data_IF_320452410198
#
_entry.id   IF_320452410198
#
_cell.length_a   1.000
_cell.length_b   1.000
_cell.length_c   1.000
_cell.angle_alpha   90.00
_cell.angle_beta   90.00
_cell.angle_gamma   90.00
#
_symmetry.space_group_name_H-M   'P 1'
#
loop_
_entity.id
_entity.type
_entity.pdbx_description
1 polymer ?
#
# COMPACT_ATOMS: atom_id res chain seq x y z
N UNK A 1 4.03 14.25 28.30
CA UNK A 1 2.70 14.23 27.26
C UNK A 1 1.56 13.32 27.66
N UNK A 2 0.34 13.45 28.03
CA UNK A 2 -0.88 12.71 28.26
C UNK A 2 -1.15 11.76 27.32
N UNK A 3 -1.27 10.47 27.49
CA UNK A 3 -2.00 9.61 26.29
C UNK A 3 -3.67 9.98 26.16
N UNK A 4 -3.70 10.64 25.34
CA UNK A 4 -5.15 10.34 24.83
C UNK A 4 -5.75 9.24 24.56
N UNK A 5 -7.01 9.03 25.01
CA UNK A 5 -7.69 7.88 24.68
C UNK A 5 -7.93 7.44 23.07
N UNK A 6 -7.72 6.59 22.24
CA UNK A 6 -7.92 6.37 21.13
C UNK A 6 -9.30 7.05 20.33
N UNK A 7 -10.28 7.01 21.46
CA UNK A 7 -11.18 7.34 20.39
C UNK A 7 -11.31 8.86 20.60
N UNK A 8 -10.34 9.73 21.27
CA UNK A 8 -10.00 11.34 21.24
C UNK A 8 -10.42 11.42 19.44
N UNK A 9 -10.81 12.50 18.76
CA UNK A 9 -10.25 13.06 17.40
C UNK A 9 -8.81 13.92 16.96
N UNK A 10 -8.21 13.67 18.11
CA UNK A 10 -6.82 14.42 17.94
C UNK A 10 -5.83 13.60 18.47
N UNK A 11 -6.52 12.32 19.06
CA UNK A 11 -5.38 10.51 19.31
C UNK A 11 -4.92 10.74 17.75
N UNK A 12 -3.61 10.47 17.99
CA UNK A 12 -2.46 10.15 16.91
C UNK A 12 -1.83 8.56 16.99
N UNK A 13 -1.82 7.61 15.80
CA UNK A 13 -1.07 6.58 16.27
C UNK A 13 0.67 6.70 15.50
N UNK A 14 1.41 6.43 16.11
CA UNK A 14 3.15 7.53 15.59
C UNK A 14 3.59 5.45 15.42
N UNK A 15 4.33 5.74 14.43
CA UNK A 15 5.36 4.30 14.29
C UNK A 15 6.64 4.81 14.27
N UNK A 16 7.21 4.79 15.46
CA UNK A 16 8.36 5.24 15.56
C UNK A 16 9.64 4.30 15.21
N UNK A 17 9.51 3.01 14.65
CA UNK A 17 10.23 2.13 14.63
C UNK A 17 11.35 2.53 13.24
N UNK A 18 13.23 2.28 13.42
CA UNK A 18 13.68 2.35 12.74
C UNK A 18 13.49 1.68 11.47
N UNK A 19 12.88 0.72 11.20
CA UNK A 19 12.67 -0.30 10.21
C UNK A 19 10.83 -0.18 9.99
N UNK A 20 10.48 -0.83 9.29
CA UNK A 20 9.02 -0.91 9.18
C UNK A 20 8.88 -2.31 9.87
N UNK A 21 7.79 -1.90 11.12
CA UNK A 21 7.30 -2.99 11.95
C UNK A 21 6.98 -4.04 11.25
N UNK A 22 7.81 -5.49 12.26
CA UNK A 22 7.31 -7.14 12.17
C UNK A 22 5.54 -7.02 12.26
N UNK A 23 4.65 -6.15 12.77
CA UNK A 23 3.56 -6.45 12.79
C UNK A 23 2.81 -5.21 12.56
N UNK A 24 1.52 -4.95 11.15
CA UNK A 24 1.39 -3.74 10.89
C UNK A 24 -0.40 -3.81 11.74
N UNK A 25 -0.97 -2.79 12.39
CA UNK A 25 -2.22 -2.55 12.47
C UNK A 25 -2.28 -1.56 11.74
N UNK A 26 -3.52 -2.50 10.86
CA UNK A 26 -3.84 -2.47 9.77
C UNK A 26 -5.18 -1.39 10.09
N UNK A 27 -6.19 -1.83 10.72
CA UNK A 27 -7.38 -2.05 11.41
C UNK A 27 -7.41 -1.77 13.15
N UNK A 28 -8.75 -1.00 13.49
CA UNK A 28 -8.76 -1.07 15.14
C UNK A 28 -8.28 -1.98 15.96
N UNK A 29 -8.55 -3.13 15.32
CA UNK A 29 -8.75 -5.03 15.53
C UNK A 29 -7.81 -5.73 15.11
N UNK A 30 -7.14 -5.39 13.75
CA UNK A 30 -6.70 -6.23 12.83
C UNK A 30 -5.36 -5.77 13.18
N UNK A 31 -4.14 -7.06 12.41
CA UNK A 31 -2.73 -7.00 12.61
C UNK A 31 -2.42 -8.07 11.64
N UNK A 32 -1.45 -7.28 10.54
CA UNK A 32 -1.10 -8.30 9.55
C UNK A 32 0.53 -8.13 9.88
N UNK A 33 0.98 -9.11 9.21
CA UNK A 33 2.56 -9.51 9.47
C UNK A 33 3.33 -8.99 7.90
N UNK A 34 4.20 -8.39 7.97
CA UNK A 34 5.06 -7.81 7.22
C UNK A 34 5.10 -8.55 6.47
N UNK A 35 5.66 -9.84 6.10
CA UNK A 35 5.99 -10.86 5.18
C UNK A 35 4.13 -11.04 4.14
N UNK A 36 3.68 -10.91 4.99
CA UNK A 36 1.83 -11.39 4.16
C UNK A 36 1.53 -10.00 3.46
N UNK A 37 2.57 -8.59 3.76
CA UNK A 37 2.39 -7.43 3.26
C UNK A 37 2.82 -7.87 1.90
N UNK A 38 4.05 -7.98 1.91
CA UNK A 38 5.30 -8.98 0.86
C UNK A 38 4.44 -9.46 0.01
N UNK A 39 3.76 -10.42 0.16
CA UNK A 39 3.18 -11.52 -0.32
C UNK A 39 2.06 -10.64 -1.36
N UNK A 40 1.56 -9.67 -0.59
CA UNK A 40 0.53 -9.13 -1.65
C UNK A 40 1.14 -8.42 -2.51
N UNK A 41 2.19 -7.36 -2.07
CA UNK A 41 2.72 -6.44 -3.29
C UNK A 41 3.00 -7.65 -4.31
N UNK A 42 4.04 -8.45 -4.00
CA UNK A 42 4.00 -10.02 -4.95
C UNK A 42 3.31 -10.26 -6.29
N UNK A 43 2.38 -10.45 -5.76
CA UNK A 43 0.98 -10.87 -5.83
C UNK A 43 0.25 -9.65 -7.08
N UNK A 44 0.59 -8.52 -6.27
CA UNK A 44 -0.40 -7.36 -7.00
C UNK A 44 1.19 -6.89 -8.32
N UNK A 45 2.29 -7.31 -8.44
CA UNK A 45 3.28 -6.88 -8.77
C UNK A 45 3.84 -7.71 -10.46
N UNK A 46 3.84 -9.23 -10.15
CA UNK A 46 3.79 -10.28 -10.60
C UNK A 46 2.89 -10.50 -11.40
N UNK A 47 1.90 -11.47 -10.54
CA UNK A 47 1.02 -12.16 -10.87
C UNK A 47 -0.17 -10.97 -11.53
N UNK A 48 0.01 -9.75 -11.37
CA UNK A 48 -1.37 -8.34 -11.80
C UNK A 48 -2.53 -8.89 -10.76
N UNK A 49 -2.55 -9.54 -9.76
CA UNK A 49 -3.80 -9.82 -9.08
C UNK A 49 -4.62 -9.01 -8.84
N UNK A 50 -6.07 -9.32 -8.72
CA UNK A 50 -6.46 -7.92 -7.96
C UNK A 50 -6.43 -8.66 -6.12
N UNK A 51 -7.08 -7.02 -5.48
CA UNK A 51 -6.79 -7.59 -4.31
C UNK A 51 -8.10 -8.77 -3.65
N UNK A 52 -9.43 -8.85 -4.68
CA UNK A 52 -10.14 -9.74 -4.74
C UNK A 52 -9.99 -10.99 -4.52
N UNK A 53 -9.10 -11.17 -5.88
CA UNK A 53 -8.22 -12.53 -6.04
C UNK A 53 -7.23 -13.00 -4.99
N UNK A 54 -6.32 -11.95 -4.60
CA UNK A 54 -5.34 -12.29 -3.94
C UNK A 54 -5.72 -13.20 -2.55
N UNK A 55 -7.26 -12.02 -2.21
CA UNK A 55 -7.60 -12.71 -0.57
C UNK A 55 -8.57 -14.50 -0.93
N UNK A 56 -9.21 -14.53 -2.12
CA UNK A 56 -9.79 -15.86 -2.09
C UNK A 56 -8.78 -16.81 -2.56
N UNK A 57 -7.33 -16.39 -2.79
CA UNK A 57 -6.34 -16.82 -2.73
C UNK A 57 -5.70 -17.44 -1.65
N UNK A 58 -5.05 -16.60 -0.98
CA UNK A 58 -5.16 -16.87 0.66
C UNK A 58 -6.19 -17.51 1.45
N UNK A 59 -7.28 -17.31 1.38
CA UNK A 59 -8.39 -18.00 2.11
C UNK A 59 -8.39 -19.42 1.68
N UNK A 60 -8.61 -19.69 0.69
CA UNK A 60 -8.43 -21.37 0.30
C UNK A 60 -7.00 -21.77 0.38
N UNK A 61 -6.14 -21.46 -0.08
CA UNK A 61 -4.59 -22.03 0.03
C UNK A 61 -3.37 -22.49 1.25
N UNK A 62 -3.74 -20.92 2.37
CA UNK A 62 -2.99 -20.65 3.62
C UNK A 62 -3.90 -20.31 4.88
N UNK A 63 -5.02 -19.64 4.33
CA UNK A 63 -5.97 -19.10 5.84
C UNK A 63 -6.85 -20.41 6.30
N UNK A 64 -6.78 -21.45 6.13
CA UNK A 64 -7.40 -22.92 6.99
C UNK A 64 -5.87 -22.95 8.14
N UNK A 65 -6.48 -22.43 9.35
CA UNK A 65 -5.76 -22.50 10.69
C UNK A 65 -6.65 -23.94 11.35
N UNK A 66 -5.64 -24.64 11.74
CA UNK A 66 -6.29 -25.95 12.73
C UNK A 66 -6.48 -25.74 13.61
N UNK A 67 -6.04 -24.33 14.02
CA UNK A 67 -6.17 -23.91 15.57
C UNK A 67 -8.07 -23.40 16.24
N UNK A 68 -8.19 -24.24 17.22
CA UNK A 68 -9.54 -23.24 17.10
C UNK A 68 -9.64 -21.93 17.46
N UNK A 69 -9.89 -21.25 16.97
CA UNK A 69 -10.05 -19.90 16.92
C UNK A 69 -11.16 -19.28 18.06
N UNK A 70 -11.28 -19.27 19.08
CA UNK A 70 -12.67 -18.84 20.14
C UNK A 70 -12.66 -17.41 19.65
N UNK A 71 -12.24 -16.48 19.08
CA UNK A 71 -12.38 -14.92 19.05
C UNK A 71 -13.25 -14.62 18.11
N UNK A 72 -14.22 -13.34 17.81
CA UNK A 72 -14.96 -13.26 17.10
C UNK A 72 -15.05 -12.40 15.89
N UNK A 73 -13.36 -12.01 16.03
CA UNK A 73 -12.86 -11.31 15.01
C UNK A 73 -13.06 -12.23 13.49
N UNK A 74 -13.25 -11.74 12.48
CA UNK A 74 -13.35 -12.25 11.15
C UNK A 74 -11.56 -13.23 10.66
N UNK A 75 -12.28 -14.06 10.36
CA UNK A 75 -11.41 -15.40 10.06
C UNK A 75 -10.58 -15.05 8.37
N UNK A 76 -11.72 -14.53 7.64
CA UNK A 76 -11.40 -14.58 6.02
C UNK A 76 -10.68 -12.86 5.80
N UNK A 77 -10.27 -13.18 4.88
CA UNK A 77 -9.04 -11.91 4.60
C UNK A 77 -10.14 -12.03 3.50
N UNK A 78 -10.25 -10.33 3.49
CA UNK A 78 -10.91 -9.48 2.44
C UNK A 78 -10.17 -8.88 1.36
N UNK A 79 -10.89 -8.07 0.17
CA UNK A 79 -10.16 -7.63 -0.71
C UNK A 79 -9.41 -6.40 -0.43
N UNK A 80 -10.55 -5.27 0.63
CA UNK A 80 -10.01 -3.97 1.48
C UNK A 80 -9.21 -4.67 2.34
N UNK A 81 -8.64 -5.21 3.07
CA UNK A 81 -7.77 -5.41 4.44
C UNK A 81 -6.95 -5.92 3.37
N UNK A 82 -6.69 -6.51 2.61
CA UNK A 82 -5.41 -6.96 1.54
C UNK A 82 -4.64 -5.41 1.13
N UNK A 83 -5.76 -4.76 0.50
CA UNK A 83 -5.39 -3.21 -0.04
C UNK A 83 -5.10 -2.37 0.83
N UNK A 84 -5.48 -2.31 2.36
CA UNK A 84 -5.21 -1.18 3.29
C UNK A 84 -3.80 -1.76 3.93
N UNK A 85 -3.48 -3.16 3.92
CA UNK A 85 -2.46 -3.62 4.44
C UNK A 85 -1.08 -3.05 3.21
N UNK A 86 -1.39 -3.26 2.07
CA UNK A 86 -0.62 -2.73 1.07
C UNK A 86 0.01 -1.47 0.91
N UNK A 87 -1.30 -0.72 1.36
CA UNK A 87 -1.36 0.99 1.27
C UNK A 87 -0.10 1.14 2.77
N UNK A 88 -0.96 0.72 3.91
CA UNK A 88 0.08 0.67 5.05
C UNK A 88 1.52 0.72 4.93
N UNK A 89 1.46 -1.06 4.37
CA UNK A 89 3.45 -1.24 4.12
C UNK A 89 4.08 -0.24 2.98
N UNK A 90 3.36 -0.31 2.45
CA UNK A 90 4.21 1.32 1.11
C UNK A 90 4.06 2.45 1.90
N UNK A 91 3.37 3.17 2.31
CA UNK A 91 3.62 4.31 3.02
C UNK A 91 4.73 4.36 4.24
N UNK A 92 4.53 2.76 4.84
CA UNK A 92 5.75 3.08 6.19
C UNK A 92 7.35 2.50 5.21
N UNK A 93 6.96 1.98 4.10
CA UNK A 93 8.98 1.69 3.05
C UNK A 93 8.80 3.22 3.24
N UNK A 94 8.20 3.65 2.63
CA UNK A 94 8.11 5.20 1.87
C UNK A 94 8.79 6.28 2.89
N UNK A 95 8.57 6.14 4.02
CA UNK A 95 8.47 7.14 5.63
C UNK A 95 10.10 6.55 5.93
N UNK A 96 10.39 5.52 6.16
CA UNK A 96 11.71 4.51 5.94
C UNK A 96 12.68 5.26 5.21
N UNK A 97 12.22 5.10 3.72
CA UNK A 97 13.47 5.69 2.94
C UNK A 97 13.95 7.00 2.92
N UNK A 98 12.93 7.72 3.58
CA UNK A 98 12.99 9.00 3.94
C UNK A 98 13.62 9.46 4.92
N UNK A 99 13.42 8.83 5.83
CA UNK A 99 14.00 8.51 7.39
C UNK A 99 12.98 9.82 8.42
N UNK A 100 11.93 9.19 7.58
CA UNK A 100 10.55 10.04 8.56
C UNK A 100 9.56 9.08 9.68
N UNK A 101 8.75 9.46 10.13
CA UNK A 101 7.99 8.66 11.10
C UNK A 101 6.50 8.66 10.53
N UNK A 102 5.86 7.62 10.22
CA UNK A 102 4.37 7.63 10.27
C UNK A 102 3.59 8.15 11.19
N UNK A 103 2.74 9.09 11.19
CA UNK A 103 2.02 9.54 12.02
C UNK A 103 0.41 9.35 11.52
N UNK A 104 -0.38 8.74 12.28
CA UNK A 104 -1.97 8.91 11.56
C UNK A 104 -3.02 9.45 12.43
N UNK A 105 -4.04 9.72 12.61
CA UNK A 105 -5.25 9.74 13.08
C UNK A 105 -5.34 8.86 13.49
N UNK A 106 -6.10 8.27 14.87
CA UNK A 106 -6.47 7.12 15.58
C UNK A 106 -8.03 7.16 15.60
N UNK A 107 -8.51 8.53 15.57
CA UNK A 107 -10.01 8.46 15.94
C UNK A 107 -10.79 8.74 14.47
N UNK A 108 -10.02 8.53 13.26
CA UNK A 108 -10.71 9.07 11.91
C UNK A 108 -11.51 7.41 11.17
N UNK A 109 -12.19 7.55 10.03
CA UNK A 109 -12.37 6.34 9.47
C UNK A 109 -11.42 5.72 8.78
N UNK A 110 -11.15 4.37 9.26
CA UNK A 110 -10.28 3.85 8.56
C UNK A 110 -9.65 3.80 7.09
N UNK A 111 -10.16 4.15 6.18
CA UNK A 111 -10.11 4.32 5.13
C UNK A 111 -9.63 5.81 4.60
N UNK A 112 -9.71 6.57 5.48
CA UNK A 112 -9.62 7.74 5.23
C UNK A 112 -7.88 8.13 6.36
N UNK A 113 -7.53 7.60 7.21
CA UNK A 113 -6.42 7.42 7.71
C UNK A 113 -4.64 7.64 7.25
N UNK A 114 -4.97 7.10 5.74
CA UNK A 114 -4.01 7.33 4.88
C UNK A 114 -3.61 8.23 4.42
N UNK A 115 -4.90 9.03 3.84
CA UNK A 115 -5.00 9.95 2.85
C UNK A 115 -3.86 11.02 3.09
N UNK A 116 -3.23 11.68 4.29
CA UNK A 116 -2.68 12.76 4.08
C UNK A 116 -1.05 12.33 3.74
N UNK A 117 -1.26 10.70 4.24
CA UNK A 117 0.11 10.30 3.82
C UNK A 117 0.51 9.71 2.69
N UNK A 118 -0.62 9.60 1.91
CA UNK A 118 -0.55 9.11 0.41
C UNK A 118 -0.74 9.96 -0.45
N UNK A 119 -1.20 11.68 -0.24
CA UNK A 119 -0.94 12.64 -0.75
C UNK A 119 0.05 12.91 -0.83
N UNK A 120 1.17 12.78 0.17
CA UNK A 120 1.96 13.63 0.26
C UNK A 120 3.15 12.54 -0.45
N UNK A 121 2.80 11.43 -0.63
CA UNK A 121 3.76 10.41 -1.62
C UNK A 121 3.60 10.47 -2.57
N UNK A 122 2.23 11.00 -3.26
CA UNK A 122 2.22 11.42 -4.24
C UNK A 122 2.42 12.63 -4.65
N UNK A 123 2.43 13.63 -3.95
CA UNK A 123 2.87 15.15 -4.19
C UNK A 123 4.60 15.03 -5.05
N UNK A 124 5.36 13.94 -3.88
CA UNK A 124 7.05 13.94 -4.17
C UNK A 124 7.14 12.79 -5.69
N UNK A 125 6.01 12.08 -5.81
CA UNK A 125 5.90 11.44 -7.32
C UNK A 125 5.46 12.04 -8.40
N UNK A 126 5.21 12.92 -8.24
CA UNK A 126 4.99 13.95 -8.96
C UNK A 126 5.84 14.85 -9.91
N UNK A 127 5.81 15.17 -11.35
CA UNK A 127 7.10 15.66 -11.95
C UNK A 127 8.37 14.52 -12.10
N UNK A 128 9.20 15.13 -11.35
CA UNK A 128 10.36 14.68 -11.41
C UNK A 128 10.81 13.68 -10.20
N UNK A 129 10.23 12.96 -9.74
CA UNK A 129 10.36 12.40 -8.33
C UNK A 129 10.27 10.98 -8.32
N UNK A 130 10.12 10.63 -9.62
CA UNK A 130 10.24 9.19 -10.03
C UNK A 130 11.49 8.77 -10.34
N UNK A 131 12.41 8.14 -10.02
CA UNK A 131 13.53 7.66 -10.43
C UNK A 131 13.67 7.24 -12.09
N UNK A 132 12.85 6.92 -12.41
CA UNK A 132 12.91 7.13 -14.23
C UNK A 132 11.66 7.89 -14.94
N UNK A 133 11.85 8.97 -14.31
CA UNK A 133 10.70 10.06 -14.80
C UNK A 133 11.19 10.72 -16.23
N UNK A 134 12.42 11.01 -16.86
CA UNK A 134 12.39 11.04 -18.09
C UNK A 134 12.98 9.49 -18.74
N UNK A 135 12.77 8.65 -18.21
CA UNK A 135 13.24 7.41 -19.35
C UNK A 135 12.35 7.69 -20.54
N UNK A 136 12.83 7.67 -21.17
CA UNK A 136 12.57 7.49 -22.51
C UNK A 136 12.73 6.26 -23.43
N UNK A 137 13.53 5.24 -23.20
CA UNK A 137 13.53 4.41 -24.40
C UNK A 137 12.67 3.48 -25.33
N UNK A 138 13.13 2.83 -26.16
CA UNK A 138 12.28 2.43 -27.26
C UNK A 138 11.04 1.71 -26.87
N UNK A 139 10.92 0.73 -25.94
CA UNK A 139 10.70 -0.22 -25.51
C UNK A 139 8.72 0.74 -24.34
N UNK A 140 9.36 2.14 -23.74
CA UNK A 140 8.27 2.87 -22.87
C UNK A 140 7.89 3.87 -24.27
N UNK A 141 8.75 4.68 -25.35
CA UNK A 141 8.35 5.63 -26.09
C UNK A 141 8.43 4.52 -27.28
N UNK A 142 7.58 4.39 -27.76
CA UNK A 142 7.31 3.79 -29.46
C UNK A 142 7.22 5.23 -30.62
N UNK A 143 8.08 5.07 -31.05
CA UNK A 143 7.92 6.10 -32.11
C UNK A 143 7.65 5.30 -33.76
N UNK A 144 6.74 5.84 -34.40
CA UNK A 144 6.21 5.15 -35.41
C UNK A 144 6.52 6.14 -36.74
N UNK A 145 7.32 6.01 -37.50
CA UNK A 145 7.28 6.67 -38.83
C UNK A 145 5.93 6.44 -39.47
N UNK A 146 5.58 7.44 -40.03
CA UNK A 146 4.18 7.51 -40.79
C UNK A 146 4.71 7.75 -42.40
N UNK A 147 3.72 7.26 -43.12
CA UNK A 147 3.84 7.54 -45.12
C UNK A 147 4.35 9.19 -45.10
N UNK A 148 4.07 10.03 -44.19
CA UNK A 148 4.44 11.17 -44.29
C UNK A 148 5.32 11.76 -43.89
N UNK A 149 6.53 10.76 -43.29
CA UNK A 149 8.02 11.10 -42.90
C UNK A 149 7.39 11.85 -41.29
N UNK A 150 6.38 11.92 -40.77
CA UNK A 150 5.88 12.45 -39.32
C UNK A 150 6.37 11.21 -38.47
N UNK A 151 7.11 11.85 -36.88
CA UNK A 151 6.92 10.82 -36.25
C UNK A 151 5.77 10.79 -35.29
N UNK A 152 5.33 9.71 -35.17
CA UNK A 152 4.00 9.28 -34.26
C UNK A 152 4.58 8.60 -33.11
N UNK A 153 4.07 9.31 -31.83
CA UNK A 153 3.99 8.42 -30.46
C UNK A 153 2.37 7.40 -30.80
N UNK A 154 2.70 6.34 -29.50
CA UNK A 154 1.63 5.51 -29.83
C UNK A 154 -0.21 6.28 -28.73
N UNK A 155 0.44 7.55 -28.91
CA UNK A 155 -0.86 8.25 -28.86
C UNK A 155 -1.25 9.71 -29.43
N UNK A 156 -0.45 9.49 -30.64
CA UNK A 156 -0.98 10.18 -32.12
C UNK A 156 -1.20 11.42 -31.80
N UNK A 157 0.23 11.95 -31.32
CA UNK A 157 0.61 13.40 -31.35
C UNK A 157 2.00 13.48 -32.16
#
# INVERSE_FOLDING_TARGET
MCRKHTSDPSARRTYYDEDVPEFIQVTDTGFVERRLCIFFENEMSISHATCQGISRVYNAALGNSSIPNSSRLLHELTGDLVLESFLFHAVLRDKRRHREVLSVIHGDYQNHRLDEALKERNYRMAGTGQHHWAHACDRCMRVYQGEDGRSYDRWGA
#
